data_IF_105605903527
#
_entry.id   IF_105605903527
#
_cell.length_a   1.000
_cell.length_b   1.000
_cell.length_c   1.000
_cell.angle_alpha   90.00
_cell.angle_beta   90.00
_cell.angle_gamma   90.00
#
_symmetry.space_group_name_H-M   'P 1'
#
loop_
_entity.id
_entity.type
_entity.pdbx_description
1 polymer ?
#
# COMPACT_ATOMS: atom_id res chain seq x y z
N UNK A 1 8.61 -22.71 20.65
CA UNK A 1 9.21 -22.31 19.68
C UNK A 1 9.54 -20.94 19.98
N UNK A 2 10.82 -20.53 19.81
CA UNK A 2 11.69 -19.44 20.32
C UNK A 2 12.48 -19.02 18.90
N UNK A 3 12.53 -17.70 18.83
CA UNK A 3 13.72 -16.81 17.62
C UNK A 3 14.97 -16.99 18.12
N UNK A 4 15.31 -17.52 16.92
CA UNK A 4 17.25 -17.65 16.72
C UNK A 4 17.99 -17.09 16.25
N UNK A 5 17.50 -16.20 15.49
CA UNK A 5 17.85 -15.19 14.09
C UNK A 5 16.91 -14.44 13.26
N UNK A 6 17.29 -13.16 13.18
CA UNK A 6 16.59 -12.13 12.25
C UNK A 6 17.58 -12.09 10.75
N UNK A 7 17.14 -12.35 9.84
CA UNK A 7 17.79 -12.03 8.61
C UNK A 7 17.06 -10.72 7.43
N UNK A 8 18.20 -10.06 7.13
CA UNK A 8 17.43 -9.07 5.77
C UNK A 8 18.25 -9.55 4.81
N UNK A 9 16.97 -9.26 3.80
CA UNK A 9 17.29 -9.25 2.30
C UNK A 9 17.01 -8.45 1.63
N UNK A 10 17.76 -6.85 1.01
CA UNK A 10 17.72 -5.91 0.26
C UNK A 10 16.94 -5.81 -1.22
N UNK A 11 16.26 -5.66 -1.49
CA UNK A 11 16.07 -5.76 -3.04
C UNK A 11 16.36 -4.72 -3.53
N UNK A 12 17.50 -4.84 -4.56
CA UNK A 12 18.57 -3.69 -5.34
C UNK A 12 17.37 -2.89 -6.12
N UNK A 13 15.95 -3.16 -6.50
CA UNK A 13 15.47 -2.48 -7.18
C UNK A 13 14.58 -1.24 -6.04
N UNK A 14 15.01 -1.23 -5.47
CA UNK A 14 15.33 -0.04 -4.02
C UNK A 14 13.80 -0.29 -2.82
N UNK A 15 13.36 -0.31 -2.61
CA UNK A 15 12.54 0.47 -1.50
C UNK A 15 12.09 -1.02 -0.65
N UNK A 16 12.86 -2.64 -1.33
CA UNK A 16 12.14 -3.02 -0.24
C UNK A 16 13.02 -4.17 0.88
N UNK A 17 12.56 -4.11 1.84
CA UNK A 17 13.55 -4.97 2.91
C UNK A 17 12.79 -6.12 3.01
N UNK A 18 12.93 -7.52 2.82
CA UNK A 18 12.18 -8.58 3.20
C UNK A 18 13.08 -8.93 4.67
N UNK A 19 12.21 -9.52 5.69
CA UNK A 19 12.55 -9.60 6.78
C UNK A 19 12.23 -11.26 7.28
N UNK A 20 13.61 -12.41 7.51
CA UNK A 20 13.40 -13.87 7.20
C UNK A 20 13.68 -13.91 9.37
N UNK A 21 12.62 -14.22 10.04
CA UNK A 21 12.60 -14.90 11.25
C UNK A 21 12.38 -16.74 11.76
N UNK A 22 13.61 -16.74 12.25
CA UNK A 22 14.11 -17.82 12.14
C UNK A 22 14.01 -18.88 13.40
N UNK A 23 13.39 -19.59 13.93
CA UNK A 23 12.67 -20.19 14.81
C UNK A 23 13.70 -21.54 15.31
N UNK A 24 13.71 -22.11 16.58
CA UNK A 24 14.24 -23.03 16.84
C UNK A 24 13.91 -24.62 16.39
N UNK A 25 12.18 -24.21 16.30
CA UNK A 25 11.64 -24.93 15.26
C UNK A 25 11.57 -25.76 14.23
N UNK A 26 12.72 -24.50 13.14
CA UNK A 26 12.86 -24.45 11.81
C UNK A 26 12.01 -24.24 11.33
N UNK A 27 10.80 -22.88 11.78
CA UNK A 27 9.91 -22.53 11.13
C UNK A 27 10.37 -21.15 10.94
N UNK A 28 10.54 -20.67 9.42
CA UNK A 28 10.84 -19.50 9.08
C UNK A 28 9.60 -18.20 8.77
N UNK A 29 9.60 -17.30 9.12
CA UNK A 29 8.27 -16.23 9.17
C UNK A 29 9.21 -14.89 7.97
N UNK A 30 8.68 -14.80 7.17
CA UNK A 30 8.75 -13.71 6.02
C UNK A 30 8.19 -12.66 6.45
N UNK A 31 8.65 -11.66 6.26
CA UNK A 31 7.93 -10.33 6.33
C UNK A 31 8.59 -9.28 5.31
N UNK A 32 7.60 -8.36 5.22
CA UNK A 32 8.66 -7.50 3.99
C UNK A 32 8.04 -5.79 4.81
N UNK A 33 8.92 -4.76 4.32
CA UNK A 33 8.88 -3.71 4.67
C UNK A 33 9.00 -2.87 3.59
N UNK A 34 8.36 -1.51 3.13
CA UNK A 34 7.95 -0.54 1.97
C UNK A 34 8.66 0.38 2.01
N UNK A 35 9.89 1.27 1.06
CA UNK A 35 10.58 2.64 1.53
C UNK A 35 11.32 2.90 2.49
N UNK A 36 12.69 3.74 2.09
CA UNK A 36 13.57 3.44 3.15
C UNK A 36 14.53 2.39 3.46
N UNK A 37 14.00 1.33 3.12
CA UNK A 37 14.97 -0.37 3.52
C UNK A 37 16.25 0.15 4.00
N UNK A 38 16.85 0.86 3.73
CA UNK A 38 17.88 1.48 3.83
C UNK A 38 17.85 2.09 5.73
N UNK A 39 17.14 3.02 5.77
CA UNK A 39 17.58 3.00 7.04
C UNK A 39 16.13 2.07 8.28
N UNK A 40 15.47 1.26 7.57
CA UNK A 40 14.79 0.57 8.32
C UNK A 40 15.30 -0.45 8.99
N UNK A 41 16.29 -0.97 7.86
CA UNK A 41 17.28 -2.33 8.37
C UNK A 41 18.01 -2.01 9.69
N UNK A 42 18.69 -1.27 9.64
CA UNK A 42 19.61 -0.96 11.27
C UNK A 42 18.30 -0.92 12.48
N UNK A 43 17.61 -0.48 11.74
CA UNK A 43 16.59 -0.68 12.95
C UNK A 43 15.71 -1.80 13.35
N UNK A 44 15.05 -2.87 12.73
CA UNK A 44 15.35 -4.21 12.44
C UNK A 44 16.24 -4.98 13.09
N UNK A 45 17.29 -4.93 12.53
CA UNK A 45 18.42 -5.55 13.75
C UNK A 45 18.47 -5.12 15.36
N UNK A 46 18.34 -3.58 15.45
CA UNK A 46 18.04 -3.80 16.88
C UNK A 46 16.83 -3.86 17.21
N UNK A 47 15.93 -4.13 17.39
CA UNK A 47 14.41 -4.61 17.27
C UNK A 47 14.91 -6.31 18.11
N UNK A 48 15.77 -7.07 16.92
CA UNK A 48 15.81 -8.26 17.19
C UNK A 48 16.78 -8.59 18.10
N UNK A 49 18.00 -8.41 18.19
CA UNK A 49 18.66 -8.22 19.55
C UNK A 49 18.14 -7.71 20.77
N UNK A 50 17.45 -6.75 20.82
CA UNK A 50 16.69 -6.21 22.11
C UNK A 50 15.12 -6.67 22.04
N UNK A 51 14.60 -7.39 21.30
CA UNK A 51 12.77 -8.00 21.70
C UNK A 51 12.74 -8.76 21.15
N UNK A 52 12.89 -9.57 20.26
CA UNK A 52 12.86 -10.57 19.57
C UNK A 52 13.83 -12.01 19.56
N UNK A 53 15.03 -11.86 19.64
CA UNK A 53 15.43 -12.85 19.87
C UNK A 53 15.34 -13.45 21.08
N UNK A 54 15.09 -14.95 21.50
CA UNK A 54 14.76 -16.13 22.78
C UNK A 54 13.29 -15.63 23.52
N UNK A 55 12.08 -14.80 22.87
CA UNK A 55 10.87 -14.53 22.34
C UNK A 55 10.51 -15.52 21.89
N UNK A 56 9.26 -15.73 22.30
CA UNK A 56 8.05 -16.68 21.48
C UNK A 56 7.11 -15.77 20.45
N UNK A 57 7.58 -16.51 18.88
CA UNK A 57 7.32 -14.91 17.92
C UNK A 57 5.64 -15.07 17.93
N UNK A 58 4.96 -16.02 18.88
CA UNK A 58 3.41 -16.28 18.76
C UNK A 58 3.29 -14.79 19.92
N UNK A 59 3.90 -14.58 20.35
CA UNK A 59 3.42 -13.45 21.52
C UNK A 59 3.37 -12.14 21.06
N UNK A 60 2.65 -12.01 19.85
CA UNK A 60 2.56 -11.04 18.73
C UNK A 60 2.32 -9.66 19.59
N UNK A 61 1.68 -9.18 20.19
CA UNK A 61 1.24 -8.15 20.74
C UNK A 61 2.41 -7.39 21.86
N UNK A 62 2.56 -8.72 22.98
CA UNK A 62 3.88 -8.55 23.66
C UNK A 62 5.07 -8.22 22.75
N UNK A 63 5.57 -8.38 22.23
CA UNK A 63 6.71 -8.08 21.22
C UNK A 63 5.97 -6.60 20.19
N UNK A 64 5.16 -6.59 19.93
CA UNK A 64 4.85 -5.09 19.01
C UNK A 64 4.63 -3.99 19.85
N UNK A 65 4.06 -3.87 21.19
CA UNK A 65 3.75 -3.48 22.37
C UNK A 65 5.56 -2.97 22.31
N UNK A 66 6.48 -3.87 22.60
CA UNK A 66 7.88 -3.74 23.46
C UNK A 66 8.58 -2.78 22.06
N UNK A 67 8.41 -2.83 21.07
CA UNK A 67 9.13 -2.03 20.23
C UNK A 67 8.82 -0.71 20.14
N UNK A 68 7.28 -0.90 20.14
CA UNK A 68 6.32 0.28 20.11
C UNK A 68 6.79 1.43 21.19
N UNK A 69 6.77 1.27 22.47
CA UNK A 69 7.43 1.53 23.56
C UNK A 69 8.84 2.17 22.89
N UNK A 70 9.16 1.52 22.79
CA UNK A 70 11.02 1.72 21.85
C UNK A 70 11.34 3.14 21.24
N UNK A 71 10.66 2.58 20.10
CA UNK A 71 10.47 3.40 19.12
C UNK A 71 10.07 4.86 19.71
N UNK A 72 8.85 4.68 20.13
CA UNK A 72 7.95 6.05 20.60
C UNK A 72 9.23 7.49 21.23
N UNK A 73 10.32 6.97 22.07
CA UNK A 73 10.91 8.00 22.23
C UNK A 73 12.29 8.42 21.14
N UNK A 74 12.30 7.39 19.97
CA UNK A 74 12.64 7.79 19.08
C UNK A 74 12.09 8.34 18.19
N UNK A 75 10.81 8.95 17.27
CA UNK A 75 10.06 9.67 16.83
C UNK A 75 9.47 8.89 16.66
N UNK A 76 8.84 7.39 16.63
CA UNK A 76 8.15 6.33 16.10
C UNK A 76 7.74 6.33 14.84
N UNK A 77 7.77 7.50 13.55
CA UNK A 77 7.27 7.19 12.33
C UNK A 77 8.55 6.98 11.82
N UNK A 78 8.19 6.94 10.08
CA UNK A 78 9.33 6.43 9.45
C UNK A 78 9.95 5.18 9.60
N UNK A 79 11.53 4.90 9.78
CA UNK A 79 12.38 3.63 10.54
C UNK A 79 11.64 2.93 11.26
N UNK A 80 11.28 3.60 11.95
CA UNK A 80 11.07 2.54 13.34
C UNK A 80 9.83 1.57 13.22
N UNK A 81 8.83 2.28 12.35
CA UNK A 81 7.11 2.17 11.97
C UNK A 81 7.49 0.92 10.91
N UNK A 82 7.94 1.34 9.84
CA UNK A 82 8.61 0.52 8.67
C UNK A 82 9.06 -0.70 9.19
N UNK A 83 9.97 -1.07 10.07
CA UNK A 83 11.03 -2.24 10.89
C UNK A 83 10.10 -3.12 11.55
N UNK A 84 9.04 -2.13 12.48
CA UNK A 84 7.92 -2.70 13.34
C UNK A 84 6.90 -3.03 12.36
N UNK A 85 6.44 -2.93 11.44
CA UNK A 85 5.45 -3.30 10.54
C UNK A 85 6.33 -4.54 9.77
N UNK A 86 7.51 -4.73 9.24
CA UNK A 86 7.67 -5.68 8.14
C UNK A 86 8.16 -6.94 9.26
N UNK A 87 8.57 -6.57 10.46
CA UNK A 87 8.89 -7.78 11.63
C UNK A 87 7.59 -8.43 12.17
N UNK A 88 6.82 -7.33 12.40
CA UNK A 88 5.31 -8.09 12.78
C UNK A 88 4.37 -9.07 11.38
N UNK A 89 4.18 -8.70 10.33
CA UNK A 89 3.66 -9.37 9.14
C UNK A 89 4.98 -10.99 9.43
N UNK A 90 5.80 -10.71 9.40
CA UNK A 90 7.00 -12.29 9.98
C UNK A 90 6.39 -13.03 11.06
N UNK A 91 6.09 -12.07 12.30
CA UNK A 91 5.54 -13.14 13.17
C UNK A 91 4.09 -13.18 13.03
N UNK A 92 3.04 -12.67 12.22
CA UNK A 92 1.97 -13.16 11.72
C UNK A 92 1.92 -14.32 10.31
N UNK A 93 2.96 -14.37 9.88
CA UNK A 93 2.93 -15.59 9.29
C UNK A 93 3.36 -16.76 10.17
N UNK A 94 4.21 -16.41 10.88
CA UNK A 94 4.86 -17.38 11.98
C UNK A 94 3.80 -18.28 12.74
N UNK A 95 3.14 -17.35 12.98
CA UNK A 95 1.87 -17.74 13.75
C UNK A 95 0.93 -18.45 13.22
N UNK A 96 0.40 -18.28 12.03
CA UNK A 96 -0.22 -18.90 10.88
C UNK A 96 0.46 -20.17 10.37
N UNK A 97 1.95 -20.22 10.41
CA UNK A 97 2.56 -21.93 9.90
C UNK A 97 2.08 -22.37 11.44
N UNK A 98 2.40 -21.79 11.90
CA UNK A 98 2.08 -22.86 13.81
C UNK A 98 1.46 -23.24 13.98
N UNK A 99 0.39 -23.28 13.01
CA UNK A 99 -1.63 -23.39 13.32
C UNK A 99 -1.39 -24.26 12.14
N UNK A 100 -0.52 -24.61 11.30
CA UNK A 100 -0.99 -24.86 9.82
C UNK A 100 -2.00 -24.53 8.95
N UNK A 101 -2.08 -23.36 9.14
CA UNK A 101 -3.16 -22.32 8.31
C UNK A 101 -3.05 -21.52 7.87
N UNK A 102 -3.67 -20.79 6.55
CA UNK A 102 -3.49 -19.81 5.88
C UNK A 102 -3.55 -18.83 6.79
N UNK A 103 -3.10 -17.07 6.70
CA UNK A 103 -3.52 -15.95 7.51
C UNK A 103 -4.74 -15.88 7.61
N UNK A 104 -5.64 -15.87 6.65
CA UNK A 104 -6.47 -15.21 6.50
C UNK A 104 -7.96 -16.47 7.62
N UNK A 105 -7.69 -17.25 7.66
CA UNK A 105 -7.92 -18.39 8.84
C UNK A 105 -7.72 -18.27 10.29
N UNK A 106 -6.77 -17.58 10.25
CA UNK A 106 -6.27 -17.16 11.59
C UNK A 106 -7.10 -15.54 11.94
N UNK A 107 -7.43 -14.77 11.03
CA UNK A 107 -7.77 -13.65 10.82
C UNK A 107 -10.03 -13.83 11.04
N UNK A 108 -10.30 -15.00 11.50
CA UNK A 108 -11.31 -15.43 11.29
C UNK A 108 -11.95 -15.78 10.21
N UNK A 109 -11.13 -16.32 9.14
CA UNK A 109 -12.07 -17.01 7.88
C UNK A 109 -12.39 -15.67 6.35
N UNK A 110 -12.21 -16.52 5.24
CA UNK A 110 -12.60 -15.65 4.76
C UNK A 110 -14.16 -15.15 4.30
N UNK A 111 -14.38 -14.18 4.12
CA UNK A 111 -15.87 -13.57 3.34
C UNK A 111 -15.94 -13.69 1.65
N UNK A 112 -14.61 -13.98 1.33
CA UNK A 112 -14.85 -14.00 -0.39
C UNK A 112 -13.80 -15.17 -0.83
N UNK A 113 -13.82 -16.04 -1.83
CA UNK A 113 -12.84 -16.26 -2.75
C UNK A 113 -11.98 -15.27 -3.41
N UNK A 114 -12.41 -14.45 -4.21
CA UNK A 114 -11.69 -13.74 -4.74
C UNK A 114 -12.00 -12.33 -4.30
N UNK A 115 -10.90 -11.23 -4.47
CA UNK A 115 -10.44 -9.75 -4.07
C UNK A 115 -10.31 -9.11 -5.30
N UNK A 116 -10.96 -8.06 -6.00
CA UNK A 116 -10.99 -7.26 -6.90
C UNK A 116 -9.38 -6.46 -6.57
N UNK A 117 -9.00 -6.11 -8.03
CA UNK A 117 -8.09 -5.09 -7.93
C UNK A 117 -7.86 -4.18 -8.49
N UNK A 118 -7.33 -2.71 -8.22
CA UNK A 118 -7.09 -1.92 -8.94
C UNK A 118 -5.87 -1.71 -8.71
N UNK A 119 -5.28 -1.17 -10.46
CA UNK A 119 -3.67 -1.34 -11.14
C UNK A 119 -3.52 0.10 -10.71
N UNK A 120 -2.22 0.49 -10.03
CA UNK A 120 -1.26 1.31 -10.03
C UNK A 120 -0.05 1.85 -11.23
N UNK A 121 -0.32 3.26 -11.85
CA UNK A 121 0.70 3.31 -12.45
C UNK A 121 0.77 3.24 -13.91
N UNK A 122 -0.49 2.41 -13.91
CA UNK A 122 -0.68 2.00 -15.69
C UNK A 122 -0.27 3.14 -16.96
N UNK A 123 -0.14 4.55 -16.36
CA UNK A 123 0.36 5.41 -18.03
C UNK A 123 1.76 5.70 -17.46
N UNK A 124 2.39 5.48 -16.26
CA UNK A 124 4.19 5.73 -16.13
C UNK A 124 4.78 5.74 -17.16
N UNK A 125 4.71 4.53 -18.03
CA UNK A 125 5.27 4.43 -19.24
C UNK A 125 4.86 4.58 -20.65
N UNK A 126 3.65 5.30 -20.48
CA UNK A 126 2.92 5.93 -22.10
C UNK A 126 3.63 7.09 -21.98
N UNK A 127 3.45 7.23 -23.81
CA UNK A 127 3.77 9.14 -23.86
C UNK A 127 2.22 10.05 -23.62
N UNK A 128 2.79 11.06 -23.24
CA UNK A 128 1.50 11.93 -23.35
C UNK A 128 0.77 12.53 -24.29
N UNK A 129 0.45 11.67 -24.98
CA UNK A 129 -0.39 11.46 -26.38
C UNK A 129 -1.61 11.27 -25.86
N UNK A 130 -3.00 11.76 -26.64
CA UNK A 130 -4.07 11.43 -26.69
C UNK A 130 -4.08 9.84 -27.29
N UNK A 131 -3.83 9.25 -28.31
CA UNK A 131 -3.95 8.18 -28.99
C UNK A 131 -2.90 6.83 -27.59
N UNK A 132 -2.02 6.95 -26.96
CA UNK A 132 -1.28 6.57 -26.01
C UNK A 132 -1.72 6.14 -25.19
N UNK A 133 -2.76 7.20 -24.60
CA UNK A 133 -3.68 7.13 -23.18
C UNK A 133 -5.39 6.21 -23.72
N UNK A 134 -5.42 6.21 -25.00
CA UNK A 134 -6.55 5.97 -25.43
C UNK A 134 -6.53 4.28 -25.37
N UNK A 135 -5.23 4.21 -26.30
CA UNK A 135 -4.74 2.31 -26.78
C UNK A 135 -4.42 1.22 -24.95
N UNK A 136 -4.22 2.72 -24.35
CA UNK A 136 -3.78 1.63 -22.62
C UNK A 136 -4.62 1.41 -21.84
N UNK A 137 -5.74 2.76 -21.92
CA UNK A 137 -7.08 2.64 -21.52
C UNK A 137 -7.84 1.25 -22.12
N UNK A 138 -8.15 1.11 -23.48
CA UNK A 138 -8.99 -0.18 -23.69
C UNK A 138 -7.76 -1.51 -23.59
N UNK A 139 -6.69 -1.26 -23.88
CA UNK A 139 -6.29 -2.73 -23.08
C UNK A 139 -6.66 -3.29 -22.10
N UNK A 140 -6.20 -2.18 -20.43
CA UNK A 140 -7.01 -1.87 -19.60
C UNK A 140 -8.15 -2.75 -19.29
N UNK A 141 -9.37 -2.75 -19.97
CA UNK A 141 -10.71 -3.04 -20.44
C UNK A 141 -10.58 -4.05 -21.01
N UNK A 142 -10.15 -4.36 -22.37
CA UNK A 142 -9.82 -5.94 -22.74
C UNK A 142 -9.01 -7.16 -21.88
N UNK A 143 -8.02 -6.28 -20.78
CA UNK A 143 -7.83 -7.94 -19.82
C UNK A 143 -8.63 -7.74 -18.61
N UNK A 144 -9.86 -7.35 -18.68
CA UNK A 144 -10.48 -7.48 -18.07
C UNK A 144 -10.49 -6.34 -16.69
N UNK A 145 -9.64 -5.52 -16.55
CA UNK A 145 -9.08 -4.95 -15.61
C UNK A 145 -10.55 -3.60 -14.71
N UNK A 146 -10.96 -4.11 -14.20
CA UNK A 146 -11.83 -2.68 -14.13
C UNK A 146 -11.54 -1.45 -13.15
N UNK A 147 -10.56 -0.71 -12.63
CA UNK A 147 -10.11 0.02 -11.79
C UNK A 147 -9.04 0.06 -12.01
N UNK A 148 -8.26 1.54 -12.04
CA UNK A 148 -7.22 2.01 -12.16
C UNK A 148 -6.70 3.25 -11.20
N UNK A 149 -5.45 3.54 -11.48
CA UNK A 149 -4.73 4.70 -10.28
C UNK A 149 -3.89 5.27 -11.22
N UNK A 150 -3.46 6.96 -11.43
CA UNK A 150 -2.78 6.94 -12.00
C UNK A 150 -2.18 8.22 -11.52
N UNK A 151 -0.57 8.90 -11.45
CA UNK A 151 -0.37 10.30 -11.06
C UNK A 151 -0.04 11.15 -12.55
N UNK A 152 0.10 10.60 -13.47
CA UNK A 152 0.29 11.38 -14.76
C UNK A 152 -0.89 12.15 -15.36
N UNK A 153 -2.02 12.74 -14.37
CA UNK A 153 -2.67 13.40 -14.99
C UNK A 153 -2.24 15.48 -14.87
N UNK A 154 -1.90 15.17 -13.81
CA UNK A 154 -1.13 16.49 -13.20
C UNK A 154 -0.26 16.62 -13.04
N UNK A 155 0.52 15.91 -14.25
CA UNK A 155 2.14 16.48 -14.18
C UNK A 155 3.12 14.63 -13.62
N UNK A 156 3.92 15.18 -14.02
CA UNK A 156 5.36 14.33 -13.52
C UNK A 156 5.45 14.32 -12.11
N UNK A 157 4.93 13.92 -10.89
CA UNK A 157 5.45 14.62 -9.23
C UNK A 157 6.34 13.32 -9.20
N UNK A 158 6.93 12.68 -9.58
CA UNK A 158 7.92 11.67 -9.13
C UNK A 158 9.37 12.59 -8.71
N UNK A 159 9.46 13.02 -7.62
CA UNK A 159 10.89 13.95 -7.30
C UNK A 159 12.07 13.29 -7.52
N UNK A 160 11.65 11.51 -7.88
CA UNK A 160 13.36 10.76 -7.87
C UNK A 160 14.05 11.10 -9.33
N UNK A 161 13.20 11.82 -10.50
CA UNK A 161 13.37 11.39 -11.77
C UNK A 161 14.64 12.48 -12.41
N UNK A 162 14.92 12.75 -11.52
CA UNK A 162 16.06 14.03 -11.68
C UNK A 162 15.30 15.49 -12.25
N UNK A 163 14.50 16.02 -12.10
CA UNK A 163 13.75 17.09 -11.87
C UNK A 163 13.61 17.96 -11.16
N UNK A 164 13.91 17.52 -9.93
CA UNK A 164 13.79 18.62 -8.50
C UNK A 164 14.45 19.92 -8.90
N UNK A 165 13.96 20.35 -9.59
CA UNK A 165 14.20 22.39 -9.53
C UNK A 165 12.96 22.37 -7.84
N UNK A 166 13.66 22.80 -6.69
CA UNK A 166 13.03 23.10 -5.66
C UNK A 166 11.99 24.02 -5.82
N UNK A 167 11.69 23.85 -7.33
CA UNK A 167 10.55 24.99 -7.68
C UNK A 167 8.85 24.52 -7.97
N UNK A 168 8.49 23.49 -8.15
CA UNK A 168 7.34 22.69 -8.01
C UNK A 168 6.86 22.05 -6.73
N UNK A 169 7.38 22.01 -5.51
CA UNK A 169 6.89 22.18 -4.74
C UNK A 169 6.25 23.42 -4.01
N UNK A 170 5.39 24.10 -4.44
CA UNK A 170 4.84 24.84 -3.99
C UNK A 170 3.65 25.11 -3.45
N UNK A 171 2.74 24.03 -4.16
CA UNK A 171 1.90 23.26 -4.04
C UNK A 171 0.65 23.90 -4.74
N UNK A 172 1.05 24.90 -5.48
CA UNK A 172 -0.02 25.61 -6.63
C UNK A 172 0.16 24.90 -7.78
N UNK A 173 -1.12 24.87 -8.53
CA UNK A 173 -1.12 24.17 -9.80
C UNK A 173 -1.66 25.80 -10.81
N UNK A 174 -0.92 26.06 -11.56
CA UNK A 174 -1.50 26.83 -12.92
C UNK A 174 -2.87 26.36 -13.34
N UNK A 175 -3.92 27.21 -13.79
CA UNK A 175 -5.45 27.20 -14.58
C UNK A 175 -4.81 26.12 -16.17
N UNK A 176 -3.60 26.53 -16.99
CA UNK A 176 -3.07 25.72 -17.39
C UNK A 176 -2.74 24.29 -17.60
N UNK A 177 -2.27 23.96 -16.22
CA UNK A 177 -1.84 22.85 -15.64
C UNK A 177 -3.44 21.84 -15.49
N UNK A 178 -4.34 22.40 -14.80
CA UNK A 178 -5.48 22.26 -14.82
C UNK A 178 -6.57 21.59 -15.86
N UNK A 179 -6.25 22.16 -17.10
CA UNK A 179 -7.21 22.36 -18.57
C UNK A 179 -5.91 21.20 -19.03
N UNK A 180 -4.89 21.04 -19.20
CA UNK A 180 -4.07 19.92 -19.15
C UNK A 180 -4.48 18.56 -18.61
N UNK A 181 -4.41 18.75 -17.35
CA UNK A 181 -4.90 17.55 -16.30
C UNK A 181 -6.62 16.73 -16.95
N UNK A 182 -7.17 18.01 -16.97
CA UNK A 182 -8.65 17.06 -17.63
C UNK A 182 -8.78 16.78 -18.90
N UNK A 183 -8.02 17.19 -19.89
CA UNK A 183 -8.28 17.07 -20.82
C UNK A 183 -7.06 15.32 -21.09
N UNK A 184 -6.22 15.30 -20.25
CA UNK A 184 -5.86 13.93 -20.10
C UNK A 184 -7.06 12.89 -19.51
N UNK A 185 -7.42 13.23 -18.62
CA UNK A 185 -8.68 12.34 -18.09
C UNK A 185 -9.76 12.10 -18.96
N UNK A 186 -10.18 13.22 -19.86
CA UNK A 186 -10.98 13.40 -21.53
C UNK A 186 -10.60 12.25 -21.91
N UNK A 187 -9.56 12.04 -22.67
CA UNK A 187 -8.85 11.12 -23.61
C UNK A 187 -9.49 9.86 -22.39
N UNK A 188 -9.16 9.48 -21.75
CA UNK A 188 -9.29 7.96 -21.09
C UNK A 188 -10.86 7.84 -21.37
N UNK A 189 -11.90 8.57 -20.95
CA UNK A 189 -13.57 9.07 -21.04
C UNK A 189 -14.02 8.73 -22.32
N UNK A 190 -13.26 9.35 -23.10
CA UNK A 190 -13.67 9.23 -24.48
C UNK A 190 -13.35 7.89 -24.92
N UNK A 191 -12.67 7.33 -24.79
CA UNK A 191 -11.70 5.57 -25.36
C UNK A 191 -12.76 4.43 -24.60
N UNK A 192 -13.00 4.82 -23.37
CA UNK A 192 -13.74 3.83 -22.64
C UNK A 192 -15.07 3.66 -21.59
N UNK A 193 -15.27 5.68 -21.70
CA UNK A 193 -16.37 5.66 -20.73
C UNK A 193 -16.27 5.63 -19.55
N UNK A 194 -17.24 5.04 -18.76
CA UNK A 194 -17.31 3.92 -17.46
C UNK A 194 -16.59 2.70 -17.26
N UNK A 195 -15.75 2.09 -18.18
CA UNK A 195 -16.21 0.94 -18.31
C UNK A 195 -14.81 0.76 -17.05
N UNK A 196 -14.03 1.67 -16.54
CA UNK A 196 -12.87 1.46 -16.31
C UNK A 196 -12.89 2.41 -14.78
N UNK A 197 -12.99 2.61 -13.85
CA UNK A 197 -12.97 3.52 -12.84
C UNK A 197 -11.38 3.98 -12.80
N UNK A 198 -11.13 4.97 -12.43
CA UNK A 198 -9.66 6.12 -12.47
C UNK A 198 -9.58 6.73 -11.58
N UNK A 199 -8.65 6.55 -10.49
CA UNK A 199 -8.57 7.35 -9.20
C UNK A 199 -7.17 8.26 -10.05
N UNK A 200 -7.22 9.18 -9.19
CA UNK A 200 -6.01 10.11 -9.54
C UNK A 200 -5.50 10.35 -8.18
N UNK A 201 -4.10 10.19 -8.51
CA UNK A 201 -3.20 10.12 -7.25
C UNK A 201 -1.94 11.27 -7.27
N UNK A 202 -2.14 12.32 -6.32
CA UNK A 202 -1.30 13.45 -6.43
C UNK A 202 -0.65 13.77 -5.26
N UNK A 203 0.35 12.52 -4.51
CA UNK A 203 1.18 12.25 -3.90
C UNK A 203 1.34 13.43 -3.36
N UNK A 204 0.75 14.21 -2.34
CA UNK A 204 0.67 15.38 -1.47
C UNK A 204 1.06 16.30 -1.80
N UNK A 205 1.20 16.65 -3.43
CA UNK A 205 2.20 17.78 -3.78
C UNK A 205 0.96 19.28 -4.11
N UNK A 206 -0.01 18.72 -3.46
CA UNK A 206 -0.88 20.41 -3.87
C UNK A 206 -1.09 21.36 -2.54
N UNK A 207 -1.40 22.09 -2.49
CA UNK A 207 -2.08 23.11 -1.57
C UNK A 207 -3.73 22.94 -1.78
N UNK A 208 -4.47 23.73 -0.04
CA UNK A 208 -6.23 23.03 -0.43
C UNK A 208 -6.63 24.36 -1.50
N UNK A 209 -6.60 25.25 -2.03
CA UNK A 209 -7.14 25.54 -2.95
C UNK A 209 -6.59 24.90 -4.48
N UNK A 210 -5.68 24.31 -4.12
CA UNK A 210 -5.04 23.86 -5.70
C UNK A 210 -5.67 22.28 -5.83
N UNK A 211 -5.53 21.68 -4.78
CA UNK A 211 -6.08 20.56 -4.81
C UNK A 211 -8.15 20.29 -4.89
N UNK A 212 -8.66 21.29 -4.46
CA UNK A 212 -9.83 22.32 -4.42
C UNK A 212 -10.39 21.78 -6.30
N UNK A 213 -9.37 23.14 -7.03
CA UNK A 213 -9.35 23.40 -8.26
C UNK A 213 -9.47 21.95 -9.32
N UNK A 214 -8.47 21.00 -8.89
CA UNK A 214 -8.79 19.71 -9.38
C UNK A 214 -9.39 19.43 -9.02
N UNK A 215 -9.76 19.02 -8.49
CA UNK A 215 -11.22 17.82 -8.39
C UNK A 215 -12.48 19.03 -8.90
N UNK A 216 -12.58 20.40 -8.79
CA UNK A 216 -13.74 20.74 -9.60
C UNK A 216 -14.02 20.60 -11.05
N UNK A 217 -12.61 20.69 -11.60
CA UNK A 217 -12.21 20.55 -13.17
C UNK A 217 -12.53 19.15 -13.40
N UNK A 218 -12.44 18.08 -12.33
CA UNK A 218 -12.91 16.52 -12.85
C UNK A 218 -13.83 16.01 -12.58
N UNK A 219 -14.74 16.70 -11.91
CA UNK A 219 -15.64 16.21 -11.27
C UNK A 219 -17.10 15.53 -12.18
N UNK A 220 -16.98 16.17 -13.22
CA UNK A 220 -18.08 15.82 -14.13
C UNK A 220 -17.90 14.61 -14.98
N UNK A 221 -16.37 13.96 -15.15
CA UNK A 221 -15.59 12.88 -15.49
C UNK A 221 -15.90 11.85 -14.39
N UNK A 222 -16.61 12.13 -13.30
CA UNK A 222 -16.55 10.87 -12.22
C UNK A 222 -15.13 10.11 -11.90
N UNK A 223 -14.57 10.72 -11.12
CA UNK A 223 -13.37 10.15 -10.80
C UNK A 223 -13.70 9.09 -9.74
N UNK A 224 -13.00 8.00 -9.66
CA UNK A 224 -13.58 7.24 -8.83
C UNK A 224 -12.76 7.61 -7.41
N UNK A 225 -11.51 8.27 -7.34
CA UNK A 225 -11.34 8.58 -5.71
C UNK A 225 -10.06 9.80 -6.53
N UNK A 226 -9.50 10.66 -5.53
CA UNK A 226 -8.27 11.45 -5.88
C UNK A 226 -7.73 11.38 -4.47
N UNK A 227 -6.43 10.64 -4.49
CA UNK A 227 -5.56 10.21 -3.49
C UNK A 227 -4.83 10.85 -3.09
N UNK A 228 -4.55 11.27 -1.80
CA UNK A 228 -3.55 12.59 -0.94
C UNK A 228 -3.43 14.01 -2.25
N UNK A 229 -4.52 14.38 -1.83
CA UNK A 229 -4.18 15.82 -2.73
C UNK A 229 -3.62 16.71 -2.16
N UNK A 230 -3.09 16.29 -0.89
CA UNK A 230 -2.40 17.48 -0.31
C UNK A 230 -1.49 16.96 1.31
N UNK A 231 -0.42 17.42 2.07
CA UNK A 231 0.13 17.01 2.68
C UNK A 231 -0.26 16.40 3.95
N UNK A 232 -0.08 14.82 4.29
CA UNK A 232 -0.81 13.89 5.29
C UNK A 232 -1.04 14.12 6.35
N UNK A 233 -0.79 15.52 6.87
CA UNK A 233 -0.88 15.81 8.69
C UNK A 233 -2.07 16.47 8.74
N UNK A 234 -2.71 16.95 7.87
CA UNK A 234 -3.79 17.61 8.23
C UNK A 234 -4.91 17.88 7.90
N UNK A 235 -5.55 16.70 8.92
CA UNK A 235 -6.73 15.96 8.54
C UNK A 235 -7.94 17.17 8.75
N UNK A 236 -8.19 18.39 9.18
CA UNK A 236 -9.37 18.90 8.72
C UNK A 236 -9.35 19.69 7.55
N UNK A 237 -7.97 20.31 7.04
CA UNK A 237 -7.39 20.31 5.60
C UNK A 237 -7.77 19.50 4.50
N UNK A 238 -7.82 18.22 5.13
CA UNK A 238 -7.92 17.82 3.96
C UNK A 238 -9.77 17.19 3.47
N UNK A 239 -10.17 17.33 4.88
CA UNK A 239 -11.85 17.70 4.76
C UNK A 239 -11.98 18.47 4.10
N UNK A 240 -11.74 19.90 4.26
CA UNK A 240 -12.14 20.77 3.42
C UNK A 240 -11.77 20.56 2.00
N UNK A 241 -10.73 19.77 1.57
CA UNK A 241 -10.27 19.76 0.13
C UNK A 241 -11.56 18.41 -0.17
N UNK A 242 -12.07 17.83 0.62
CA UNK A 242 -13.05 16.77 0.47
C UNK A 242 -14.52 17.36 -0.14
N UNK A 243 -14.76 18.04 0.99
CA UNK A 243 -16.29 19.05 1.03
C UNK A 243 -15.93 20.15 -0.16
N UNK A 244 -14.77 20.91 -0.44
CA UNK A 244 -14.57 21.92 -1.47
C UNK A 244 -14.69 20.97 -3.13
N UNK A 245 -13.60 19.88 -2.92
CA UNK A 245 -13.73 19.51 -4.84
C UNK A 245 -14.85 18.77 -4.71
N UNK A 246 -15.78 18.20 -4.10
CA UNK A 246 -16.77 17.63 -4.58
C UNK A 246 -16.81 16.16 -4.93
N UNK A 247 -15.64 15.23 -5.17
CA UNK A 247 -15.20 14.22 -5.20
C UNK A 247 -14.90 13.27 -4.22
N UNK A 248 -14.81 11.61 -4.12
CA UNK A 248 -14.45 10.93 -3.28
C UNK A 248 -13.27 11.71 -2.48
N UNK A 249 -12.24 11.17 -1.53
CA UNK A 249 -11.27 11.79 -1.17
C UNK A 249 -10.15 9.99 -0.81
N UNK A 250 -9.20 10.01 -1.09
CA UNK A 250 -8.55 8.63 -0.54
C UNK A 250 -7.18 9.19 -0.03
N UNK A 251 -7.07 8.74 1.07
CA UNK A 251 -5.62 8.50 1.60
C UNK A 251 -5.19 7.23 2.93
N UNK A 252 -4.37 7.52 3.23
CA UNK A 252 -4.12 6.99 4.57
C UNK A 252 -2.23 5.86 4.13
N UNK A 253 -1.82 6.26 2.69
CA UNK A 253 -0.77 5.46 2.76
C UNK A 253 0.67 6.13 3.62
N UNK A 254 1.10 7.03 4.12
CA UNK A 254 1.57 7.84 4.49
C UNK A 254 0.88 7.78 6.40
N UNK A 255 -0.40 7.29 6.15
CA UNK A 255 -0.80 7.33 8.05
C UNK A 255 0.08 6.24 8.85
N UNK A 256 0.65 6.43 10.14
CA UNK A 256 1.27 5.66 10.58
C UNK A 256 0.17 5.19 12.10
N UNK A 257 -0.43 3.86 12.10
CA UNK A 257 -1.16 3.41 13.45
C UNK A 257 -2.28 3.69 13.35
N UNK A 258 -3.27 2.95 13.81
CA UNK A 258 -4.29 3.40 14.08
C UNK A 258 -5.04 4.61 14.93
N UNK A 259 -4.25 5.00 15.68
CA UNK A 259 -4.25 6.48 16.45
C UNK A 259 -4.42 7.64 15.06
N UNK A 260 -3.57 7.91 14.15
CA UNK A 260 -3.97 8.71 12.93
C UNK A 260 -5.10 8.19 12.50
N UNK A 261 -5.29 6.92 11.92
CA UNK A 261 -6.62 6.46 11.12
C UNK A 261 -8.01 6.93 11.81
N UNK A 262 -7.77 6.96 12.98
CA UNK A 262 -9.08 7.15 14.44
C UNK A 262 -8.88 9.07 14.29
N UNK A 263 -8.02 9.60 14.32
CA UNK A 263 -7.92 11.20 13.68
C UNK A 263 -8.67 11.40 12.46
N UNK A 264 -8.07 10.55 11.40
CA UNK A 264 -8.32 11.10 9.67
C UNK A 264 -10.36 10.63 10.05
N UNK A 265 -10.80 9.67 10.62
CA UNK A 265 -12.02 9.28 10.30
C UNK A 265 -12.71 10.22 11.25
N UNK A 266 -12.27 10.99 12.65
CA UNK A 266 -12.85 11.62 13.50
C UNK A 266 -13.69 13.03 12.92
N UNK A 267 -12.23 13.55 11.95
CA UNK A 267 -12.16 14.52 10.98
C UNK A 267 -13.20 13.96 9.59
N UNK A 268 -13.52 12.88 9.40
CA UNK A 268 -14.40 13.11 8.32
C UNK A 268 -13.48 13.29 7.18
N UNK A 269 -12.68 13.08 7.18
CA UNK A 269 -11.59 13.43 6.02
C UNK A 269 -11.70 13.09 4.56
N UNK A 270 -12.13 11.48 4.74
CA UNK A 270 -12.03 10.83 4.00
C UNK A 270 -12.79 9.71 2.98
N UNK A 271 -13.42 9.41 1.66
CA UNK A 271 -14.25 8.49 1.61
C UNK A 271 -13.49 7.21 1.59
N UNK A 272 -12.25 7.13 1.27
CA UNK A 272 -11.19 5.80 1.28
C UNK A 272 -10.39 5.36 2.05
N UNK A 273 -10.08 4.88 2.88
CA UNK A 273 -8.90 4.49 3.61
C UNK A 273 -7.71 3.90 2.82
N UNK A 274 -6.41 4.02 3.00
CA UNK A 274 -5.49 3.23 2.07
C UNK A 274 -4.24 2.83 3.10
N UNK A 275 -4.67 1.87 4.11
CA UNK A 275 -3.44 1.56 5.11
C UNK A 275 -2.28 1.05 3.98
N UNK A 276 -1.54 0.56 4.35
CA UNK A 276 -0.68 -0.03 3.97
C UNK A 276 0.56 -0.63 5.19
N UNK A 277 0.00 -2.05 4.77
CA UNK A 277 0.74 -3.22 6.00
C UNK A 277 2.28 -2.88 6.26
N UNK A 278 3.07 -2.51 4.97
CA UNK A 278 4.71 -2.70 5.92
C UNK A 278 4.59 -1.38 5.88
N UNK A 279 4.03 -0.07 6.21
CA UNK A 279 4.31 1.00 7.16
C UNK A 279 3.33 0.98 8.25
N UNK A 280 2.34 1.05 8.07
CA UNK A 280 1.20 0.88 9.18
C UNK A 280 1.49 0.47 10.67
N UNK A 281 2.31 -0.35 11.02
CA UNK A 281 2.74 -0.98 12.19
C UNK A 281 2.24 -2.72 11.83
N UNK A 282 2.33 -2.85 10.80
CA UNK A 282 1.30 -4.65 10.10
C UNK A 282 0.68 -5.54 10.20
N UNK A 283 0.28 -5.99 10.38
CA UNK A 283 -0.85 -6.86 10.28
C UNK A 283 -1.41 -6.85 11.79
N UNK A 284 -1.10 -6.72 13.08
CA UNK A 284 -1.49 -5.94 14.07
C UNK A 284 -2.43 -4.54 13.98
N UNK A 285 -1.50 -3.38 13.55
CA UNK A 285 -2.38 -2.38 13.24
C UNK A 285 -3.29 -2.25 12.26
N UNK A 286 -3.28 -2.96 11.15
CA UNK A 286 -4.31 -2.87 10.00
C UNK A 286 -5.35 -3.74 10.69
N UNK A 287 -5.24 -4.74 11.49
CA UNK A 287 -6.52 -4.91 11.82
C UNK A 287 -7.43 -3.98 12.80
N UNK A 288 -6.60 -2.99 13.27
CA UNK A 288 -7.33 -2.16 14.49
C UNK A 288 -7.80 -1.45 13.53
N UNK A 289 -7.64 -0.51 12.36
CA UNK A 289 -7.92 0.10 11.60
C UNK A 289 -8.81 -0.45 10.42
N UNK A 290 -8.79 -1.35 10.17
CA UNK A 290 -10.18 -2.08 9.03
C UNK A 290 -11.42 -2.35 10.23
N UNK A 291 -10.97 -2.36 11.63
CA UNK A 291 -12.01 -2.14 12.69
C UNK A 291 -12.46 -0.63 13.09
N UNK A 292 -11.90 0.11 12.71
CA UNK A 292 -12.12 1.48 13.01
C UNK A 292 -12.91 2.02 11.32
N UNK A 293 -12.34 1.91 10.64
CA UNK A 293 -13.12 1.96 9.17
C UNK A 293 -14.48 1.82 9.30
N UNK A 294 -14.86 0.39 9.85
CA UNK A 294 -16.03 -0.25 9.50
C UNK A 294 -17.18 0.63 10.42
N UNK A 295 -16.31 0.83 11.12
CA UNK A 295 -17.12 1.48 12.14
C UNK A 295 -17.51 2.78 11.77
N UNK A 296 -16.72 3.80 11.15
CA UNK A 296 -16.90 5.16 10.85
C UNK A 296 -17.10 5.08 9.39
N UNK A 297 -17.80 3.76 8.75
CA UNK A 297 -18.75 3.57 7.32
C UNK A 297 -17.37 4.17 6.54
N UNK A 298 -15.87 4.01 6.19
CA UNK A 298 -14.87 4.04 5.77
C UNK A 298 -14.74 2.98 5.25
N UNK A 299 -14.80 3.48 3.18
CA UNK A 299 -14.19 2.26 2.76
C UNK A 299 -13.00 1.72 2.66
N UNK A 300 -11.85 0.76 2.55
CA UNK A 300 -10.32 0.17 2.79
C UNK A 300 -10.45 0.24 1.28
N UNK A 301 -9.45 0.64 0.68
CA UNK A 301 -9.05 0.21 -0.52
C UNK A 301 -7.43 0.67 -0.37
N UNK A 302 -7.00 -0.41 0.14
CA UNK A 302 -5.60 -0.89 0.74
C UNK A 302 -3.68 -0.53 -0.68
N UNK A 303 -3.19 0.84 0.19
CA UNK A 303 -2.46 1.13 -0.77
C UNK A 303 -1.22 -0.70 -0.79
N UNK A 304 -0.99 -0.94 -1.85
CA UNK A 304 -0.30 -2.29 -1.65
C UNK A 304 0.66 -2.80 -3.09
N UNK A 305 1.46 -1.58 -3.46
CA UNK A 305 2.35 -1.90 -4.75
C UNK A 305 3.04 -2.56 -4.72
N UNK A 306 3.51 -4.10 -3.72
CA UNK A 306 3.95 -4.95 -3.68
C UNK A 306 4.44 -6.45 -4.11
N UNK A 307 5.02 -6.85 -4.11
CA UNK A 307 5.25 -8.04 -4.90
C UNK A 307 5.77 -9.10 -3.94
N UNK A 308 5.76 -9.01 -3.10
CA UNK A 308 6.34 -9.79 -2.42
C UNK A 308 5.25 -10.45 -0.61
N UNK A 309 5.33 -10.49 0.27
CA UNK A 309 4.95 -10.57 1.47
C UNK A 309 3.70 -9.90 1.76
N UNK A 310 4.10 -8.17 1.40
CA UNK A 310 3.16 -7.28 2.15
C UNK A 310 1.74 -7.25 1.07
N UNK A 311 1.78 -7.90 -0.29
CA UNK A 311 1.33 -7.51 -1.00
C UNK A 311 0.17 -9.19 -0.48
N UNK A 312 0.57 -10.04 -0.22
CA UNK A 312 -0.03 -11.31 -0.31
C UNK A 312 -0.41 -11.42 1.40
N UNK A 313 -0.48 -10.56 2.76
CA UNK A 313 -0.94 -10.15 3.59
C UNK A 313 -1.99 -9.52 3.73
N UNK A 314 -1.75 -8.12 2.66
CA UNK A 314 -2.98 -7.33 1.86
C UNK A 314 -4.08 -8.51 1.48
N UNK A 315 -3.74 -9.14 1.11
CA UNK A 315 -4.70 -9.89 -0.16
C UNK A 315 -5.29 -11.02 1.53
N UNK A 316 -4.95 -11.31 1.83
CA UNK A 316 -5.44 -12.32 3.45
C UNK A 316 -6.57 -11.58 4.07
N UNK A 317 -6.19 -10.24 4.58
CA UNK A 317 -6.66 -9.39 5.33
C UNK A 317 -8.24 -8.87 4.67
N UNK A 318 -8.04 -8.59 3.27
CA UNK A 318 -8.93 -8.18 2.50
C UNK A 318 -9.44 -9.33 2.18
N UNK A 319 -9.33 -10.77 2.09
CA UNK A 319 -10.58 -11.57 1.69
C UNK A 319 -10.76 -12.23 3.16
N UNK A 320 -10.48 -11.72 4.38
CA UNK A 320 -11.25 -11.50 5.46
C UNK A 320 -12.16 -10.52 6.36
N UNK A 321 -11.80 -9.68 5.47
CA UNK A 321 -12.48 -8.29 5.61
C UNK A 321 -14.29 -8.57 5.07
N UNK A 322 -15.33 -8.27 6.13
CA UNK A 322 -16.78 -8.13 5.48
C UNK A 322 -17.17 -7.30 4.23
N UNK A 323 -16.24 -6.20 4.02
CA UNK A 323 -16.86 -5.01 3.09
C UNK A 323 -15.90 -5.90 1.64
N UNK A 324 -16.64 -5.19 0.69
CA UNK A 324 -16.02 -5.36 -0.73
C UNK A 324 -14.90 -4.31 -0.73
N UNK A 325 -13.68 -4.92 -1.04
CA UNK A 325 -12.79 -3.76 -0.87
C UNK A 325 -12.02 -3.95 -2.38
N UNK A 326 -11.33 -3.10 -2.87
CA UNK A 326 -10.22 -3.37 -3.93
C UNK A 326 -8.71 -3.02 -3.41
N UNK A 327 -8.04 -4.12 -4.26
CA UNK A 327 -6.69 -4.10 -3.27
C UNK A 327 -5.41 -3.37 -4.78
N UNK A 328 -4.38 -2.44 -4.60
CA UNK A 328 -4.01 -1.91 -4.85
C UNK A 328 -2.97 -3.63 -5.45
N UNK A 329 -2.55 -3.22 -6.84
CA UNK A 329 -1.19 -3.64 -7.59
C UNK A 329 -0.95 -2.79 -8.38
N UNK A 330 0.69 -2.48 -8.15
CA UNK A 330 1.73 -2.31 -9.47
C UNK A 330 1.35 -2.85 -10.72
N UNK A 331 1.16 -1.98 -11.89
CA UNK A 331 0.58 -3.02 -13.40
C UNK A 331 2.35 -3.64 -14.19
N UNK A 332 3.00 -2.81 -13.93
CA UNK A 332 4.10 -3.81 -14.06
C UNK A 332 4.76 -4.89 -12.67
N UNK A 333 5.39 -5.77 -13.34
CA UNK A 333 5.95 -7.11 -12.96
C UNK A 333 7.56 -6.48 -12.59
N UNK A 334 8.06 -7.70 -11.94
CA UNK A 334 9.55 -7.67 -11.34
C UNK A 334 9.97 -8.59 -12.08
N UNK A 335 11.10 -8.16 -12.53
CA UNK A 335 12.21 -9.30 -13.22
C UNK A 335 12.22 -10.59 -12.66
N UNK A 336 12.14 -11.07 -11.33
CA UNK A 336 11.54 -11.95 -10.69
C UNK A 336 11.23 -11.85 -9.52
N UNK A 337 10.17 -12.48 -9.38
CA UNK A 337 9.49 -12.61 -8.59
C UNK A 337 9.50 -14.05 -7.12
N UNK A 338 9.41 -13.62 -6.12
CA UNK A 338 9.18 -14.60 -4.67
C UNK A 338 8.22 -15.71 -4.73
N UNK A 339 7.50 -15.80 -5.55
CA UNK A 339 6.03 -16.02 -5.59
C UNK A 339 5.68 -16.52 -6.54
N UNK A 340 6.09 -16.22 -7.55
CA UNK A 340 5.43 -16.52 -9.10
C UNK A 340 4.09 -16.29 -9.57
N UNK A 341 2.99 -16.60 -10.11
CA UNK A 341 1.83 -16.57 -10.20
C UNK A 341 1.01 -16.09 -9.53
N UNK A 342 1.21 -16.62 -8.02
CA UNK A 342 0.33 -15.68 -6.96
C UNK A 342 0.32 -14.19 -7.21
N UNK A 343 1.48 -13.67 -7.66
CA UNK A 343 1.49 -12.13 -7.36
C UNK A 343 0.77 -11.57 -8.63
N UNK A 344 -0.17 -12.72 -9.48
CA UNK A 344 -0.37 -12.10 -10.61
C UNK A 344 -2.17 -12.00 -10.54
N UNK A 345 -3.17 -11.41 -11.38
CA UNK A 345 -4.48 -11.12 -11.16
C UNK A 345 -4.95 -12.35 -12.66
N UNK A 346 -5.86 -12.98 -11.89
CA UNK A 346 -7.04 -13.47 -13.30
C UNK A 346 -7.94 -12.49 -13.60
N UNK A 347 -8.21 -12.14 -15.05
CA UNK A 347 -9.82 -11.33 -14.85
C UNK A 347 -9.80 -10.16 -13.94
N UNK A 348 -8.34 -9.28 -13.50
CA UNK A 348 -8.13 -8.61 -12.40
C UNK A 348 -9.30 -8.89 -10.74
N UNK A 349 -8.86 -9.98 -10.68
CA UNK A 349 -8.97 -10.26 -9.08
C UNK A 349 -7.51 -10.82 -8.99
N UNK A 350 -7.57 -11.17 -7.18
CA UNK A 350 -6.84 -11.95 -7.05
C UNK A 350 -7.44 -13.31 -5.76
N UNK A 351 -6.57 -14.53 -6.05
CA UNK A 351 -7.33 -15.90 -5.11
C UNK A 351 -6.17 -15.47 -3.81
N UNK A 352 -6.93 -15.72 -2.79
CA UNK A 352 -5.70 -15.56 -1.51
C UNK A 352 -4.96 -17.02 -1.03
N UNK A 353 -3.81 -17.43 -1.16
CA UNK A 353 -3.03 -18.31 -1.09
C UNK A 353 -4.03 -19.19 0.43
N UNK A 354 -3.95 -20.62 -0.33
CA UNK A 354 -4.08 -21.73 1.06
C UNK A 354 -2.85 -22.42 1.57
N UNK A 355 -2.19 -22.03 1.38
CA UNK A 355 -1.19 -22.58 2.11
C UNK A 355 -0.62 -22.09 3.42
N UNK A 356 -0.33 -22.98 4.43
CA UNK A 356 0.18 -22.46 5.97
C UNK A 356 0.75 -21.07 5.60
N UNK A 357 0.65 -19.67 6.73
CA UNK A 357 1.15 -18.64 6.38
C UNK A 357 0.70 -17.40 5.85
N UNK A 358 1.22 -16.55 5.58
CA UNK A 358 1.25 -15.52 4.28
C UNK A 358 1.05 -16.30 2.90
N UNK A 359 2.15 -17.16 2.63
CA UNK A 359 2.58 -17.70 0.98
C UNK A 359 2.77 -19.28 1.27
N UNK A 360 3.52 -19.97 0.42
CA UNK A 360 4.42 -20.76 0.47
C UNK A 360 5.53 -20.63 0.62
N UNK A 361 6.59 -21.34 0.47
CA UNK A 361 7.99 -20.76 0.83
C UNK A 361 8.91 -20.31 -0.26
N UNK A 362 9.42 -18.62 -0.17
CA UNK A 362 9.74 -18.05 -1.23
C UNK A 362 10.80 -18.60 -2.26
N UNK A 363 10.49 -18.49 -3.30
CA UNK A 363 12.03 -19.14 -4.51
C UNK A 363 13.61 -18.76 -3.80
N UNK A 364 13.69 -19.67 -3.46
CA UNK A 364 15.39 -19.93 -2.67
C UNK A 364 16.63 -18.83 -3.48
N UNK A 365 16.08 -18.99 -4.95
CA UNK A 365 17.07 -18.44 -6.11
C UNK A 365 16.95 -17.09 -6.21
N UNK A 366 15.73 -16.47 -6.36
CA UNK A 366 15.46 -14.85 -5.69
C UNK A 366 15.83 -14.75 -4.70
N UNK A 367 15.69 -15.18 -3.67
CA UNK A 367 16.41 -14.65 -2.65
C UNK A 367 17.80 -14.52 -2.36
N UNK A 368 18.44 -15.57 -2.85
CA UNK A 368 20.19 -15.36 -3.03
C UNK A 368 20.26 -14.07 -3.95
N UNK A 369 19.62 -14.52 -5.18
CA UNK A 369 20.45 -13.41 -6.30
C UNK A 369 19.98 -11.49 -5.27
N UNK A 370 19.31 -11.76 -5.26
CA UNK A 370 18.99 -10.28 -4.30
C UNK A 370 19.89 -10.09 -2.66
N UNK A 371 20.21 -11.33 -2.37
CA UNK A 371 20.80 -10.84 -1.13
C UNK A 371 22.67 -10.77 -1.84
N UNK A 372 22.50 -10.90 -3.06
CA UNK A 372 24.57 -10.98 -3.43
C UNK A 372 24.47 -9.88 -3.96
N UNK A 373 23.45 -8.51 -4.28
CA UNK A 373 23.99 -7.46 -4.44
C UNK A 373 23.89 -6.26 -3.43
#
# INVERSE_FOLDING_TARGET
MLVTRVETVRSPCRSFCWILVHTDTGLVGLGETYGRADAAEPVIHEFARNRLLVQDPRDIEKIWWSMYHRASFHGLMGAELRAMSGIDLALWDLFAKSLEQPLYRVLGGRTRDQVPVYFSGIYDAVETTKQAFQDRSKECVDKGWKACKTARFFGDFYPDRGQTEFGRSTGYISATDVDEGRRRFEWVREAVGNQLEVGLDLHAAFDVPSAIRIGEAVRDLNPYFIEEPIQPHNFAALKEVREGAGVPIAAGENACTAYEFRAMFAANAVTYAQPSVTKVGGVTEFRKVAALAQMANVTLVPHSPYFGPGLLATLHLMAAHPEPPLIERYFLDLEASLYGDLVHTLDGYFTAPTTPGVAPEPDPNVLRDYAAK
#
